data_IF_751796407875
#
_entry.id   IF_751796407875
#
_cell.length_a   1.000
_cell.length_b   1.000
_cell.length_c   1.000
_cell.angle_alpha   90.00
_cell.angle_beta   90.00
_cell.angle_gamma   90.00
#
_symmetry.space_group_name_H-M   'P 1'
#
loop_
_entity.id
_entity.type
_entity.pdbx_description
1 polymer ?
#
# COMPACT_ATOMS: atom_id res chain seq x y z
N UNK A 1 -7.23 -17.12 4.04
CA UNK A 1 -7.76 -16.07 4.46
C UNK A 1 -8.46 -15.12 3.59
N UNK A 2 -9.33 -14.76 3.09
CA UNK A 2 -10.15 -13.59 2.18
C UNK A 2 -9.47 -12.49 2.57
N UNK A 3 -8.73 -11.81 1.58
CA UNK A 3 -8.26 -10.23 1.66
C UNK A 3 -9.60 -9.71 1.63
N UNK A 4 -9.47 -8.75 2.47
CA UNK A 4 -10.31 -7.68 2.72
C UNK A 4 -10.23 -6.37 1.51
N UNK A 5 -10.76 -6.11 0.32
CA UNK A 5 -10.40 -4.88 -0.30
C UNK A 5 -10.97 -3.55 0.52
N UNK A 6 -9.71 -2.90 0.56
CA UNK A 6 -9.81 -1.22 0.77
C UNK A 6 -10.22 0.08 -0.04
N UNK A 7 -9.70 0.01 -1.11
CA UNK A 7 -10.17 0.17 -2.48
C UNK A 7 -10.09 -0.20 -3.61
N UNK A 8 -10.45 0.18 -4.69
CA UNK A 8 -10.24 0.17 -6.29
C UNK A 8 -10.12 1.09 -6.78
N UNK A 9 -8.87 1.01 -7.63
CA UNK A 9 -8.70 2.80 -8.37
C UNK A 9 -7.95 2.20 -9.52
N UNK A 10 -7.79 3.70 -10.79
CA UNK A 10 -7.18 3.39 -11.67
C UNK A 10 -5.95 4.28 -11.39
N UNK A 11 -4.73 3.51 -11.17
CA UNK A 11 -3.28 4.60 -11.38
C UNK A 11 -3.11 5.66 -12.44
N UNK A 12 -2.31 6.74 -11.67
CA UNK A 12 -2.04 7.64 -13.05
C UNK A 12 -1.05 7.43 -14.65
N UNK A 13 -0.64 5.82 -14.58
CA UNK A 13 -0.21 4.92 -15.68
C UNK A 13 -1.45 4.89 -16.36
N UNK A 14 -3.14 4.91 -15.99
CA UNK A 14 -3.85 3.63 -16.37
C UNK A 14 -4.15 2.39 -15.73
N UNK A 15 -3.22 2.05 -15.32
CA UNK A 15 -3.49 0.19 -14.68
C UNK A 15 -4.25 0.50 -13.50
N UNK A 16 -4.98 -0.98 -13.76
CA UNK A 16 -6.21 -1.18 -12.33
C UNK A 16 -5.78 -1.75 -10.99
N UNK A 17 -5.28 -0.80 -10.20
CA UNK A 17 -5.24 -1.28 -9.11
C UNK A 17 -6.08 -1.63 -7.77
N UNK A 18 -6.04 -2.65 -7.29
CA UNK A 18 -6.96 -3.07 -5.80
C UNK A 18 -5.81 -2.88 -5.22
N UNK A 19 -6.17 -2.25 -3.77
CA UNK A 19 -5.75 -2.03 -2.56
C UNK A 19 -6.54 -3.01 -0.95
N UNK A 20 -5.64 -3.54 -0.48
CA UNK A 20 -6.21 -4.04 0.80
C UNK A 20 -5.77 -3.72 1.87
N UNK A 21 -6.83 -4.26 2.63
CA UNK A 21 -7.27 -3.58 4.08
C UNK A 21 -5.69 -3.72 5.28
N UNK A 22 -5.00 -3.13 5.46
CA UNK A 22 -4.05 -3.24 6.37
C UNK A 22 -4.54 -3.75 7.88
N UNK A 23 -4.18 -4.92 8.03
CA UNK A 23 -4.27 -5.49 9.65
C UNK A 23 -3.10 -5.44 10.25
N UNK A 24 -3.14 -5.65 11.46
CA UNK A 24 -1.26 -5.46 12.04
C UNK A 24 -0.11 -6.55 11.66
N UNK A 25 -1.09 -7.84 11.21
CA UNK A 25 0.04 -8.77 10.66
C UNK A 25 0.77 -8.25 9.58
N UNK A 26 0.08 -7.07 8.33
CA UNK A 26 1.08 -6.63 7.66
C UNK A 26 1.75 -5.45 7.93
N UNK A 27 1.50 -4.36 8.91
CA UNK A 27 2.00 -3.73 9.64
C UNK A 27 3.40 -4.19 10.02
N UNK A 28 3.51 -5.05 11.25
CA UNK A 28 4.42 -5.65 12.00
C UNK A 28 5.04 -6.66 10.79
N UNK A 29 4.83 -7.45 9.67
CA UNK A 29 5.76 -8.21 8.61
C UNK A 29 6.39 -6.92 7.71
N UNK A 30 6.13 -5.33 7.60
CA UNK A 30 6.39 -4.20 6.92
C UNK A 30 8.15 -4.05 8.18
N UNK A 31 7.22 -3.35 9.34
CA UNK A 31 8.43 -2.73 9.96
C UNK A 31 9.65 -3.90 10.85
N UNK A 32 9.20 -5.49 10.65
CA UNK A 32 10.31 -6.29 11.21
C UNK A 32 10.97 -6.25 9.83
N UNK A 33 11.08 -6.22 8.83
CA UNK A 33 11.84 -6.28 7.20
C UNK A 33 12.59 -4.85 6.88
N UNK A 34 11.73 -3.43 7.22
CA UNK A 34 12.07 -2.58 6.86
C UNK A 34 13.48 -1.77 7.71
N UNK A 35 13.41 -2.67 9.30
CA UNK A 35 14.76 -2.01 10.23
C UNK A 35 15.05 -0.88 10.34
N UNK A 36 13.78 0.09 10.40
CA UNK A 36 13.54 1.16 10.63
C UNK A 36 13.82 2.28 9.74
N UNK A 37 13.84 1.93 8.37
CA UNK A 37 13.89 2.67 7.00
C UNK A 37 12.38 2.91 6.57
N UNK A 38 11.81 4.07 6.24
CA UNK A 38 10.39 4.41 6.20
C UNK A 38 10.02 3.84 5.27
N UNK A 39 11.25 3.93 3.84
CA UNK A 39 10.94 4.04 2.61
C UNK A 39 10.75 2.45 2.28
N UNK A 40 11.63 1.62 2.99
CA UNK A 40 11.49 -0.05 3.16
C UNK A 40 10.32 -0.30 3.31
N UNK A 41 9.55 0.57 4.81
CA UNK A 41 8.44 -0.04 5.44
C UNK A 41 7.44 0.68 4.30
N UNK A 42 7.22 0.94 3.99
CA UNK A 42 6.02 1.30 2.76
C UNK A 42 6.34 0.55 1.82
N UNK A 43 7.55 0.20 1.18
CA UNK A 43 8.06 -1.16 0.22
C UNK A 43 7.32 -2.06 0.23
N UNK A 44 7.50 -2.75 1.68
CA UNK A 44 6.80 -3.84 2.12
C UNK A 44 5.56 -4.23 1.95
N UNK A 45 4.75 -2.87 2.68
CA UNK A 45 3.11 -2.49 2.75
C UNK A 45 2.63 -2.51 0.96
N UNK A 46 3.50 -2.18 -0.07
CA UNK A 46 2.86 -2.53 -1.18
C UNK A 46 3.04 -3.59 -1.83
N UNK A 47 3.86 -4.69 -1.19
CA UNK A 47 4.25 -5.58 -1.99
C UNK A 47 3.38 -6.44 -0.97
N UNK A 48 2.94 -6.52 -0.08
CA UNK A 48 1.73 -6.98 0.50
C UNK A 48 0.40 -6.71 0.36
N UNK A 49 -0.37 -5.42 -0.09
CA UNK A 49 -1.63 -5.11 -0.07
C UNK A 49 -1.62 -4.54 -1.40
N UNK A 50 -1.01 -4.32 -2.43
CA UNK A 50 -1.54 -4.06 -3.54
C UNK A 50 -1.50 -4.54 -4.75
N UNK A 51 -2.38 -4.52 -5.65
CA UNK A 51 -2.26 -5.73 -6.88
C UNK A 51 -2.32 -4.62 -8.13
N UNK A 52 -2.03 -5.15 -9.20
CA UNK A 52 -1.88 -4.12 -10.46
C UNK A 52 -2.05 -5.67 -11.11
N UNK A 53 -3.10 -4.81 -12.16
CA UNK A 53 -3.82 -5.41 -13.05
C UNK A 53 -3.96 -7.47 -12.64
N UNK A 54 -4.75 -7.06 -11.95
CA UNK A 54 -5.18 -8.43 -11.08
C UNK A 54 -4.20 -9.42 -10.57
N UNK A 55 -2.75 -8.64 -10.68
CA UNK A 55 -1.63 -9.45 -10.40
C UNK A 55 -0.83 -9.03 -8.82
N UNK A 56 -0.14 -9.93 -7.64
CA UNK A 56 0.11 -9.47 -7.04
C UNK A 56 1.57 -8.58 -7.39
N UNK A 57 1.67 -7.67 -6.40
CA UNK A 57 3.28 -6.99 -7.16
C UNK A 57 4.14 -8.07 -6.48
N UNK A 58 5.09 -8.16 -7.06
CA UNK A 58 6.71 -8.55 -7.09
C UNK A 58 7.46 -7.37 -6.63
N UNK A 59 8.65 -7.95 -6.08
CA UNK A 59 9.94 -6.82 -6.07
C UNK A 59 10.00 -6.24 -7.11
N UNK A 60 10.58 -7.14 -7.95
CA UNK A 60 10.90 -6.15 -9.68
C UNK A 60 10.04 -5.68 -9.95
N UNK A 61 8.71 -5.97 -9.73
CA UNK A 61 7.33 -5.63 -10.73
C UNK A 61 7.42 -3.37 -10.14
N UNK A 62 7.67 -3.65 -8.73
CA UNK A 62 7.28 -2.82 -7.83
C UNK A 62 9.02 -1.57 -8.87
N UNK A 63 9.84 -1.94 -8.17
CA UNK A 63 11.27 -1.46 -8.90
C UNK A 63 10.94 -0.81 -10.23
N UNK A 64 9.94 -1.55 -11.09
CA UNK A 64 10.29 -1.54 -12.42
C UNK A 64 9.00 -0.08 -12.76
N UNK A 65 7.71 0.10 -11.44
CA UNK A 65 7.22 1.00 -11.46
C UNK A 65 7.02 2.15 -11.90
N UNK A 66 6.15 3.21 -12.37
CA UNK A 66 6.46 4.28 -12.60
C UNK A 66 5.77 5.18 -11.36
N UNK A 67 7.07 6.38 -11.62
CA UNK A 67 7.05 6.95 -10.14
C UNK A 67 5.75 7.97 -9.72
N UNK A 68 4.75 7.94 -10.69
CA UNK A 68 3.64 8.36 -10.13
C UNK A 68 3.11 7.61 -9.66
N UNK A 69 2.99 6.42 -10.32
CA UNK A 69 2.13 5.43 -9.34
C UNK A 69 2.35 4.95 -8.11
N UNK A 70 3.89 4.94 -8.03
CA UNK A 70 4.40 4.59 -6.67
C UNK A 70 4.06 5.94 -5.62
N UNK A 71 4.02 7.11 -5.91
CA UNK A 71 3.28 8.38 -4.94
C UNK A 71 2.13 8.46 -4.58
N UNK A 72 1.28 7.52 -6.04
CA UNK A 72 -0.14 7.69 -5.50
C UNK A 72 -0.38 6.21 -4.59
N UNK A 73 0.04 5.10 -4.66
CA UNK A 73 0.31 4.46 -3.63
C UNK A 73 0.72 4.65 -2.37
N UNK A 74 1.51 5.62 -2.56
CA UNK A 74 1.79 5.77 -0.92
C UNK A 74 1.18 6.84 -0.34
N UNK A 75 0.92 7.13 -0.96
CA UNK A 75 -0.58 8.43 -0.41
C UNK A 75 -1.88 7.30 -0.30
N UNK A 76 -2.43 6.89 -1.02
CA UNK A 76 -3.57 5.99 -0.24
C UNK A 76 -2.91 5.09 0.84
N UNK A 77 -2.07 4.71 0.74
CA UNK A 77 -1.52 3.49 2.45
C UNK A 77 -1.35 4.22 3.15
N UNK A 78 -0.76 5.79 3.13
CA UNK A 78 -0.83 6.52 4.28
C UNK A 78 -1.91 6.95 4.81
N UNK A 79 -3.07 7.34 3.99
CA UNK A 79 -4.44 7.66 4.21
C UNK A 79 -4.92 6.54 4.92
N UNK A 80 -4.99 5.28 4.34
CA UNK A 80 -5.30 4.26 5.70
C UNK A 80 -4.62 4.34 6.88
N UNK A 81 -3.92 4.78 7.18
CA UNK A 81 -2.71 4.74 8.54
C UNK A 81 -3.60 5.72 9.20
N UNK A 82 -3.66 6.77 8.90
CA UNK A 82 -3.51 8.50 8.75
C UNK A 82 -5.06 8.87 9.63
N UNK A 83 -6.04 8.13 8.78
CA UNK A 83 -7.53 8.30 8.67
C UNK A 83 -7.94 7.66 10.44
N UNK A 84 -7.82 8.35 11.35
CA UNK A 84 -9.06 7.93 12.53
C UNK A 84 -10.32 7.97 11.72
N UNK A 85 -11.54 7.05 11.96
CA UNK A 85 -12.71 7.35 11.86
C UNK A 85 -13.22 8.82 11.67
N UNK A 86 -14.21 9.15 10.62
CA UNK A 86 -14.59 10.65 10.20
C UNK A 86 -14.82 10.75 11.78
N UNK A 87 -14.46 12.03 12.04
CA UNK A 87 -14.93 13.15 12.99
C UNK A 87 -13.92 13.14 14.42
N UNK A 88 -12.86 12.83 14.54
CA UNK A 88 -11.52 13.12 15.54
C UNK A 88 -10.59 14.11 14.73
N UNK A 89 -10.26 14.89 15.22
CA UNK A 89 -9.06 15.98 14.84
C UNK A 89 -7.62 15.10 15.52
N UNK A 90 -6.70 15.38 14.41
CA UNK A 90 -5.28 14.89 14.50
C UNK A 90 -4.59 14.74 16.13
N UNK A 91 -4.02 14.28 16.30
CA UNK A 91 -2.67 14.45 17.29
C UNK A 91 -1.51 15.11 16.72
#
# INVERSE_FOLDING_TARGET
>A
MTKQVFTKTTMPSGSAAVIYECYGRHYFHALRHSRGDAAEFIRYLMLALVEIDEKALTPEALDNMHVRDIAFATEVLTSMMTDGVPGLPGY
#
